data_IF_102479711190
#
_entry.id   IF_102479711190
#
_cell.length_a   1.000
_cell.length_b   1.000
_cell.length_c   1.000
_cell.angle_alpha   90.00
_cell.angle_beta   90.00
_cell.angle_gamma   90.00
#
_symmetry.space_group_name_H-M   'P 1'
#
loop_
_entity.id
_entity.type
_entity.pdbx_description
1 polymer ?
#
# COMPACT_ATOMS: atom_id res chain seq x y z
N UNK A 1 -12.20 31.06 -1.89
CA UNK A 1 -11.36 30.62 -1.05
C UNK A 1 -11.43 29.12 -0.48
N UNK A 2 -10.39 28.41 -0.50
CA UNK A 2 -10.38 26.67 -0.03
C UNK A 2 -9.34 26.65 0.86
N UNK A 3 -9.35 26.08 1.91
CA UNK A 3 -8.42 25.90 3.19
C UNK A 3 -8.75 24.40 3.21
N UNK A 4 -7.82 23.48 2.63
CA UNK A 4 -7.74 21.88 3.13
C UNK A 4 -6.53 21.33 4.12
N UNK A 5 -7.00 20.49 4.93
CA UNK A 5 -5.64 19.99 5.75
C UNK A 5 -6.02 18.45 5.88
N UNK A 6 -5.00 17.88 5.69
CA UNK A 6 -4.62 16.22 5.31
C UNK A 6 -4.13 15.67 6.46
N UNK A 7 -4.86 14.43 7.47
CA UNK A 7 -4.23 13.92 7.96
C UNK A 7 -3.89 12.90 7.88
N UNK A 8 -2.45 12.55 7.42
CA UNK A 8 -1.86 11.20 6.62
C UNK A 8 -1.24 10.52 7.80
N UNK A 9 -0.74 9.27 7.54
CA UNK A 9 0.15 8.36 8.35
C UNK A 9 1.71 9.20 8.21
N UNK A 10 1.77 8.31 8.88
CA UNK A 10 4.18 8.51 9.03
C UNK A 10 4.44 7.70 7.46
N UNK A 11 5.83 8.22 7.60
CA UNK A 11 5.94 7.80 6.16
C UNK A 11 6.57 6.41 6.32
N UNK A 12 6.99 5.64 7.40
CA UNK A 12 6.98 3.96 7.53
C UNK A 12 6.15 3.37 7.54
N UNK A 13 5.20 4.01 7.48
CA UNK A 13 3.50 3.24 8.18
C UNK A 13 3.22 2.26 7.15
N UNK A 14 2.90 0.80 7.34
CA UNK A 14 3.12 -0.16 6.75
C UNK A 14 1.11 -0.22 6.51
N UNK A 15 0.54 -0.38 5.59
CA UNK A 15 -1.01 -0.16 5.29
C UNK A 15 -1.20 -1.50 4.37
N UNK A 16 -2.14 -2.25 5.29
CA UNK A 16 -3.10 -3.32 4.55
C UNK A 16 -4.28 -3.25 5.49
N UNK A 17 -5.21 -3.80 4.66
CA UNK A 17 -6.89 -3.93 5.30
C UNK A 17 -6.79 -4.93 6.52
N UNK A 18 -7.51 -4.32 7.44
CA UNK A 18 -7.79 -4.83 8.66
C UNK A 18 -8.26 -6.63 8.34
N UNK A 19 -7.49 -7.63 9.13
CA UNK A 19 -7.76 -8.71 9.32
C UNK A 19 -9.48 -9.20 9.72
N UNK A 20 -10.19 -8.03 10.43
CA UNK A 20 -11.32 -8.07 10.91
C UNK A 20 -12.54 -7.80 10.16
N UNK A 21 -11.80 -7.15 8.80
CA UNK A 21 -12.55 -6.97 7.90
C UNK A 21 -12.60 -7.47 6.55
N UNK A 22 -12.01 -8.33 6.59
CA UNK A 22 -11.11 -9.27 5.03
C UNK A 22 -12.45 -10.77 5.01
N UNK A 23 -12.90 -10.71 4.89
CA UNK A 23 -14.15 -12.07 4.14
C UNK A 23 -12.76 -13.21 3.67
N UNK A 24 -13.28 -13.95 4.36
CA UNK A 24 -12.12 -15.53 3.85
C UNK A 24 -11.86 -15.53 2.48
N UNK A 25 -12.78 -14.88 1.29
CA UNK A 25 -12.66 -15.42 0.04
C UNK A 25 -11.38 -13.89 -0.29
N UNK A 26 -11.54 -12.86 0.07
CA UNK A 26 -11.19 -11.46 0.12
C UNK A 26 -9.53 -11.70 0.18
N UNK A 27 -9.24 -12.79 1.51
CA UNK A 27 -8.00 -13.18 1.85
C UNK A 27 -7.04 -13.77 0.75
N UNK A 28 -8.01 -14.78 0.46
CA UNK A 28 -7.10 -15.60 -1.11
C UNK A 28 -6.66 -14.90 -2.07
N UNK A 29 -7.76 -14.02 -2.59
CA UNK A 29 -7.49 -13.04 -3.87
C UNK A 29 -7.03 -11.70 -3.63
N UNK A 30 -6.37 -11.61 -2.37
CA UNK A 30 -5.26 -10.46 -2.08
C UNK A 30 -5.73 -9.13 -2.91
N UNK A 31 -7.13 -8.85 -2.99
CA UNK A 31 -7.62 -7.75 -3.57
C UNK A 31 -6.99 -6.31 -3.45
N UNK A 32 -6.75 -5.87 -2.07
CA UNK A 32 -5.58 -4.78 -1.44
C UNK A 32 -4.29 -5.31 -1.26
N UNK A 33 -3.32 -4.86 -1.85
CA UNK A 33 -1.49 -4.78 -1.31
C UNK A 33 -1.38 -4.22 -0.05
N UNK A 34 -0.15 -5.06 0.71
CA UNK A 34 0.21 -4.41 1.84
C UNK A 34 1.80 -3.89 1.44
N UNK A 35 1.63 -2.54 2.12
CA UNK A 35 2.48 -1.72 1.53
C UNK A 35 3.21 -0.61 2.44
N UNK A 36 4.13 -0.24 2.10
CA UNK A 36 4.71 1.25 3.52
C UNK A 36 3.90 2.62 2.45
N UNK A 37 3.89 3.36 3.33
CA UNK A 37 2.78 4.61 2.77
C UNK A 37 3.44 5.96 1.92
N UNK A 38 5.18 5.78 2.34
CA UNK A 38 5.72 6.47 1.36
C UNK A 38 6.35 6.37 0.33
N UNK A 39 6.25 4.66 -0.41
CA UNK A 39 6.27 4.46 -1.54
C UNK A 39 4.85 4.32 -2.07
N UNK A 40 3.79 4.57 -1.62
CA UNK A 40 3.01 4.60 -2.26
C UNK A 40 2.79 6.50 -2.95
N UNK A 41 2.73 7.27 -1.67
CA UNK A 41 3.19 8.71 -1.82
C UNK A 41 3.69 9.18 -2.88
N UNK A 42 5.18 8.18 -3.10
CA UNK A 42 5.70 8.85 -4.67
C UNK A 42 4.88 8.10 -6.06
N UNK A 43 4.11 7.32 -5.66
CA UNK A 43 3.60 6.73 -6.52
C UNK A 43 2.50 7.46 -7.15
N UNK A 44 2.03 8.03 -5.89
CA UNK A 44 0.80 9.20 -6.32
C UNK A 44 1.62 10.23 -6.39
N UNK A 45 2.19 11.21 -6.14
CA UNK A 45 2.70 12.00 -6.87
C UNK A 45 2.75 12.39 -8.43
N UNK A 46 3.20 10.98 -8.90
CA UNK A 46 3.18 10.80 -10.27
C UNK A 46 2.18 10.81 -11.15
N UNK A 47 1.04 9.67 -10.55
CA UNK A 47 0.08 9.44 -10.85
C UNK A 47 -1.46 10.13 -10.50
N UNK A 48 -1.63 11.11 -10.05
CA UNK A 48 -2.44 11.38 -8.63
C UNK A 48 -3.57 11.85 -10.00
N UNK A 49 -3.44 12.23 -11.02
CA UNK A 49 -4.44 12.80 -12.37
C UNK A 49 -4.92 11.49 -12.79
N UNK A 50 -4.35 10.15 -12.75
CA UNK A 50 -4.52 8.62 -13.40
C UNK A 50 -5.80 7.86 -12.74
N UNK A 51 -6.02 6.74 -13.04
CA UNK A 51 -7.65 6.10 -12.22
C UNK A 51 -6.36 5.65 -11.29
N UNK A 52 -7.57 5.74 -10.25
CA UNK A 52 -6.53 4.90 -8.64
C UNK A 52 -6.40 3.69 -8.76
N UNK A 53 -7.04 2.23 -9.38
CA UNK A 53 -7.04 1.24 -9.37
C UNK A 53 -5.43 0.74 -10.05
N UNK A 54 -4.89 1.26 -10.85
CA UNK A 54 -3.97 1.38 -11.25
C UNK A 54 -2.90 1.55 -9.84
N UNK A 55 -2.93 2.35 -9.14
CA UNK A 55 -1.76 2.64 -8.38
C UNK A 55 -1.73 1.31 -7.11
N UNK A 56 -3.14 0.69 -7.20
CA UNK A 56 -3.05 -0.58 -6.20
C UNK A 56 -2.52 -1.55 -6.81
N UNK A 57 -2.82 -2.12 -8.08
CA UNK A 57 -2.27 -2.56 -8.81
C UNK A 57 -0.64 -2.58 -8.88
N UNK A 58 0.05 -1.71 -9.27
CA UNK A 58 1.75 -1.15 -9.05
C UNK A 58 2.03 -1.72 -7.89
N UNK A 59 1.32 -1.19 -6.72
CA UNK A 59 1.56 -1.71 -4.81
C UNK A 59 1.46 -3.27 -4.82
N UNK A 60 0.82 -4.06 -5.38
CA UNK A 60 0.85 -6.21 -5.72
C UNK A 60 2.13 -5.97 -5.87
N UNK A 61 2.50 -5.52 -6.97
CA UNK A 61 3.42 -6.03 -7.55
C UNK A 61 5.26 -5.97 -6.87
N UNK A 62 5.07 -4.51 -6.38
CA UNK A 62 6.50 -3.89 -5.72
C UNK A 62 6.85 -4.82 -4.96
N UNK A 63 5.78 -5.82 -3.99
CA UNK A 63 6.12 -6.81 -3.26
C UNK A 63 6.52 -7.80 -3.42
N UNK A 64 6.81 -8.47 -4.58
CA UNK A 64 7.20 -9.40 -5.18
C UNK A 64 8.48 -9.37 -5.71
N UNK A 65 9.07 -8.11 -6.05
CA UNK A 65 10.45 -7.75 -6.09
C UNK A 65 11.52 -8.05 -4.66
N UNK A 66 10.80 -7.80 -3.32
CA UNK A 66 11.53 -7.91 -2.02
C UNK A 66 11.12 -9.29 -1.42
N UNK A 67 11.99 -10.12 -1.65
CA UNK A 67 11.59 -11.32 -1.18
C UNK A 67 12.62 -11.27 0.04
N UNK A 68 12.30 -10.71 1.13
CA UNK A 68 12.80 -10.60 2.11
C UNK A 68 13.44 -12.07 3.25
N UNK A 69 14.40 -12.88 2.50
CA UNK A 69 14.91 -13.86 2.85
C UNK A 69 15.01 -14.10 4.45
N UNK A 70 15.01 -15.01 5.22
CA UNK A 70 15.10 -15.39 6.64
C UNK A 70 16.22 -14.41 7.10
N UNK A 71 16.01 -12.99 7.90
CA UNK A 71 16.75 -12.38 8.17
C UNK A 71 17.80 -12.88 9.37
N UNK A 72 18.94 -13.70 8.99
CA UNK A 72 19.72 -14.10 10.14
C UNK A 72 19.54 -13.72 12.06
N UNK A 73 19.35 -13.94 12.94
CA UNK A 73 19.60 -13.57 14.13
C UNK A 73 21.12 -14.12 14.34
N UNK A 74 21.76 -13.15 14.68
CA UNK A 74 23.09 -13.30 15.23
C UNK A 74 22.98 -13.59 17.10
#
# INVERSE_FOLDING_TARGET
MSTASFYNLGSDVVIYPAPTLVEKEEEQNQVYPKFVFEDYMKLYARLKIQSKESRFEAMKTIKTSVDLGPISTV
#
